data_IF_730787109313
#
_entry.id   IF_730787109313
#
_cell.length_a   1.000
_cell.length_b   1.000
_cell.length_c   1.000
_cell.angle_alpha   90.00
_cell.angle_beta   90.00
_cell.angle_gamma   90.00
#
_symmetry.space_group_name_H-M   'P 1'
#
loop_
_entity.id
_entity.type
_entity.pdbx_description
1 polymer ?
#
# COMPACT_ATOMS: atom_id res chain seq x y z
N UNK A 1 -37.79 -69.12 24.43
CA UNK A 1 -37.22 -69.27 25.99
C UNK A 1 -35.75 -69.09 25.62
N UNK A 2 -35.57 -67.33 25.83
CA UNK A 2 -34.71 -66.68 26.50
C UNK A 2 -33.41 -66.81 25.10
N UNK A 3 -32.82 -65.62 24.40
CA UNK A 3 -32.20 -64.18 24.96
C UNK A 3 -30.74 -64.89 25.46
N UNK A 4 -29.99 -63.92 24.57
CA UNK A 4 -28.68 -63.44 24.32
C UNK A 4 -27.53 -63.50 23.77
N UNK A 5 -26.60 -62.77 23.59
CA UNK A 5 -26.54 -61.42 23.76
C UNK A 5 -25.56 -60.65 22.63
N UNK A 6 -26.22 -59.79 21.99
CA UNK A 6 -24.66 -58.10 21.59
C UNK A 6 -23.73 -58.36 21.84
N UNK A 7 -23.22 -57.73 20.55
CA UNK A 7 -21.59 -57.04 20.04
C UNK A 7 -21.95 -56.49 19.00
N UNK A 8 -22.54 -55.56 18.34
CA UNK A 8 -21.96 -54.94 17.42
C UNK A 8 -21.35 -53.55 17.98
N UNK A 9 -19.83 -53.63 17.02
CA UNK A 9 -19.15 -52.23 17.78
C UNK A 9 -19.45 -51.09 16.80
N UNK A 10 -20.22 -50.27 16.71
CA UNK A 10 -20.19 -49.03 16.42
C UNK A 10 -19.22 -47.91 16.03
N UNK A 11 -18.33 -47.94 15.12
CA UNK A 11 -17.14 -47.02 15.16
C UNK A 11 -17.57 -45.66 14.72
N UNK A 12 -18.11 -44.86 15.45
CA UNK A 12 -18.08 -43.75 15.43
C UNK A 12 -16.68 -42.60 14.82
N UNK A 13 -16.62 -42.76 13.44
CA UNK A 13 -15.46 -41.96 12.89
C UNK A 13 -15.77 -40.28 13.00
N UNK A 14 -15.73 -39.92 14.31
CA UNK A 14 -15.48 -38.44 14.38
C UNK A 14 -14.16 -37.61 13.80
N UNK A 15 -15.00 -37.44 12.23
CA UNK A 15 -14.26 -36.55 11.50
C UNK A 15 -13.97 -35.18 12.13
N UNK A 16 -12.99 -35.21 12.62
CA UNK A 16 -12.78 -33.58 13.48
C UNK A 16 -12.41 -32.78 12.26
N UNK A 17 -13.02 -32.07 11.49
CA UNK A 17 -12.85 -31.13 10.31
C UNK A 17 -11.87 -29.79 11.05
N UNK A 18 -11.13 -30.34 10.67
CA UNK A 18 -10.00 -29.40 10.75
C UNK A 18 -9.81 -28.53 9.48
N UNK A 19 -10.87 -27.12 9.80
CA UNK A 19 -10.50 -26.17 8.78
C UNK A 19 -9.49 -25.70 8.42
N UNK A 20 -9.03 -26.40 6.69
CA UNK A 20 -8.22 -25.81 6.29
C UNK A 20 -8.50 -24.71 5.73
N UNK A 21 -7.88 -23.72 6.88
CA UNK A 21 -7.64 -22.44 6.19
C UNK A 21 -6.56 -22.81 5.33
N UNK A 22 -6.97 -21.74 4.05
CA UNK A 22 -5.73 -22.20 2.94
C UNK A 22 -4.67 -20.99 3.56
N UNK A 23 -3.69 -21.86 3.83
CA UNK A 23 -2.49 -21.04 4.29
C UNK A 23 -2.38 -20.17 2.97
N UNK A 24 -2.27 -18.97 2.63
CA UNK A 24 -2.34 -17.97 2.13
C UNK A 24 -0.65 -17.60 1.64
N UNK A 25 0.34 -18.32 0.80
CA UNK A 25 1.58 -17.74 0.73
C UNK A 25 1.30 -16.00 0.80
N UNK A 26 2.09 -15.31 2.18
CA UNK A 26 2.54 -14.31 2.01
C UNK A 26 3.23 -13.55 0.86
N UNK A 27 2.67 -13.04 -0.24
CA UNK A 27 3.63 -12.06 -1.30
C UNK A 27 3.99 -11.07 -1.66
N UNK A 28 5.49 -10.81 -1.54
CA UNK A 28 5.53 -9.16 -1.71
C UNK A 28 5.98 -8.61 -3.28
N UNK A 29 5.31 -7.44 -3.71
CA UNK A 29 6.01 -6.72 -4.69
C UNK A 29 6.22 -4.78 -4.51
N UNK A 30 6.34 -4.67 -5.71
CA UNK A 30 7.15 -3.17 -5.52
C UNK A 30 6.36 -2.71 -6.28
N UNK A 31 6.22 -1.24 -5.51
CA UNK A 31 5.43 0.12 -5.14
C UNK A 31 5.91 1.29 -5.94
N UNK A 32 4.57 1.69 -6.87
CA UNK A 32 5.04 2.56 -8.12
C UNK A 32 4.02 3.86 -7.69
N UNK A 33 3.40 4.29 -6.59
CA UNK A 33 2.50 4.94 -6.17
C UNK A 33 2.56 6.52 -6.60
N UNK A 34 1.26 6.70 -7.53
CA UNK A 34 1.34 8.14 -8.14
C UNK A 34 1.93 8.40 -9.19
N UNK A 35 3.36 7.89 -9.71
CA UNK A 35 4.26 7.93 -10.54
C UNK A 35 4.90 6.30 -10.87
N UNK A 36 3.85 5.88 -12.09
CA UNK A 36 4.37 4.71 -12.53
C UNK A 36 5.35 4.97 -13.46
N UNK A 37 5.51 6.00 -14.09
CA UNK A 37 6.69 6.35 -15.24
C UNK A 37 8.29 6.42 -14.33
N UNK A 38 7.74 6.08 -12.97
CA UNK A 38 9.66 5.87 -12.72
C UNK A 38 9.62 4.53 -12.50
N UNK A 39 8.83 3.48 -12.77
CA UNK A 39 8.96 2.12 -13.05
C UNK A 39 10.25 1.88 -13.92
N UNK A 40 11.78 1.26 -13.20
CA UNK A 40 12.73 1.66 -13.77
C UNK A 40 12.71 -0.23 -13.78
N UNK A 41 12.99 -1.02 -14.77
CA UNK A 41 13.19 -2.65 -14.89
C UNK A 41 14.58 -2.88 -14.65
N UNK A 42 15.70 -2.47 -15.08
CA UNK A 42 16.97 -2.29 -14.52
C UNK A 42 16.89 -2.43 -13.16
N UNK A 43 16.11 -2.25 -11.96
CA UNK A 43 16.82 -2.21 -11.01
C UNK A 43 15.00 -3.22 -10.31
N UNK A 44 14.15 -3.10 -11.15
CA UNK A 44 13.20 -4.02 -10.89
C UNK A 44 13.96 -5.51 -10.89
N UNK A 45 14.42 -6.08 -11.83
CA UNK A 45 14.83 -6.77 -11.97
C UNK A 45 16.16 -7.63 -10.61
N UNK A 46 16.92 -6.51 -10.25
CA UNK A 46 17.34 -6.92 -9.26
C UNK A 46 16.44 -7.34 -7.31
N UNK A 47 15.48 -6.60 -7.86
CA UNK A 47 14.81 -7.17 -6.40
C UNK A 47 14.06 -8.75 -6.65
N UNK A 48 13.82 -9.34 -7.70
CA UNK A 48 13.47 -10.65 -8.05
C UNK A 48 11.83 -10.79 -7.62
N UNK A 49 11.03 -9.67 -7.56
CA UNK A 49 9.74 -9.57 -7.20
C UNK A 49 9.14 -10.49 -8.15
N UNK A 50 7.83 -11.10 -8.29
CA UNK A 50 6.92 -11.26 -8.98
C UNK A 50 5.57 -10.11 -9.22
N UNK A 51 5.80 -9.02 -8.26
CA UNK A 51 4.28 -8.15 -8.42
C UNK A 51 5.18 -6.85 -8.33
N UNK A 52 4.13 -5.84 -9.35
CA UNK A 52 4.07 -4.45 -9.21
C UNK A 52 2.70 -4.33 -9.39
N UNK A 53 2.85 -3.08 -8.18
CA UNK A 53 1.49 -1.92 -7.83
C UNK A 53 1.99 -0.61 -8.43
N UNK A 54 0.54 -0.49 -9.23
CA UNK A 54 0.48 1.07 -9.75
C UNK A 54 -0.44 1.17 -9.43
N UNK A 55 -0.75 2.99 -9.65
CA UNK A 55 -1.98 3.77 -8.78
C UNK A 55 -2.10 5.27 -9.67
N UNK A 56 -2.55 4.93 -11.11
CA UNK A 56 -2.25 6.06 -11.61
C UNK A 56 -3.48 7.43 -10.91
N UNK A 57 -3.35 8.92 -11.20
CA UNK A 57 -4.65 9.84 -10.69
C UNK A 57 -5.32 9.75 -12.08
N UNK A 58 -6.81 9.29 -11.96
CA UNK A 58 -7.65 9.65 -12.78
C UNK A 58 -8.44 10.55 -12.81
N UNK A 59 -8.46 11.20 -12.35
CA UNK A 59 -8.99 12.88 -12.62
C UNK A 59 -7.85 13.25 -13.72
N UNK A 60 -6.69 13.50 -13.66
CA UNK A 60 -5.97 14.06 -14.05
C UNK A 60 -6.02 13.73 -15.99
N UNK A 61 -6.90 12.51 -16.02
CA UNK A 61 -6.90 11.86 -17.37
C UNK A 61 -8.44 12.35 -18.24
N UNK A 62 -9.44 12.91 -17.00
CA UNK A 62 -10.73 13.07 -17.35
C UNK A 62 -10.24 14.76 -17.54
N UNK A 63 -9.48 15.69 -16.62
CA UNK A 63 -9.32 16.71 -16.92
C UNK A 63 -8.40 17.18 -18.54
N UNK A 64 -8.04 16.30 -18.97
CA UNK A 64 -6.68 15.92 -20.20
C UNK A 64 -5.69 16.35 -20.07
N UNK A 65 -5.25 16.28 -18.93
CA UNK A 65 -3.87 16.86 -18.85
C UNK A 65 -2.71 15.54 -18.92
N UNK A 66 -3.47 14.43 -18.81
CA UNK A 66 -2.68 13.28 -19.36
C UNK A 66 -4.14 12.69 -20.33
N UNK A 67 -3.04 12.02 -21.34
CA UNK A 67 -3.73 11.03 -22.22
C UNK A 67 -3.61 9.54 -22.66
N UNK A 68 -4.34 8.76 -21.97
CA UNK A 68 -4.63 7.46 -21.96
C UNK A 68 -3.56 6.75 -22.79
N UNK A 69 -3.65 7.00 -24.44
CA UNK A 69 -3.40 6.21 -25.80
C UNK A 69 -2.18 6.48 -25.66
N UNK A 70 -1.17 7.31 -24.85
CA UNK A 70 -0.05 8.02 -25.26
C UNK A 70 0.75 8.13 -23.70
N UNK A 71 0.13 7.63 -23.01
CA UNK A 71 0.99 8.02 -21.34
C UNK A 71 1.72 7.39 -21.04
N UNK A 72 2.94 7.50 -20.61
CA UNK A 72 4.34 6.81 -20.61
C UNK A 72 4.18 5.54 -18.96
N UNK A 73 3.13 6.00 -17.92
CA UNK A 73 2.87 5.50 -16.94
C UNK A 73 2.11 4.23 -17.48
N UNK A 74 0.96 4.53 -17.89
CA UNK A 74 0.28 3.07 -18.48
C UNK A 74 0.92 1.98 -19.63
N UNK A 75 1.71 2.95 -19.98
CA UNK A 75 2.69 1.90 -21.01
C UNK A 75 3.92 1.37 -20.30
N UNK A 76 4.60 2.06 -19.40
CA UNK A 76 5.08 0.82 -18.58
C UNK A 76 4.73 -0.04 -17.33
N UNK A 77 3.34 0.18 -17.64
CA UNK A 77 2.90 -1.12 -16.62
C UNK A 77 1.78 -1.95 -17.58
N UNK A 78 1.70 -1.44 -18.53
CA UNK A 78 1.68 -3.02 -19.31
C UNK A 78 3.01 -3.58 -19.89
N UNK A 79 4.02 -2.77 -20.37
CA UNK A 79 5.34 -3.53 -20.03
C UNK A 79 5.73 -4.45 -19.31
N UNK A 80 5.30 -4.01 -18.12
CA UNK A 80 5.70 -5.19 -16.23
C UNK A 80 5.17 -6.01 -16.88
N UNK A 81 3.55 -6.02 -17.36
CA UNK A 81 2.21 -7.15 -17.67
C UNK A 81 3.39 -7.93 -18.95
N UNK A 82 3.88 -7.67 -20.12
CA UNK A 82 4.26 -7.99 -21.36
C UNK A 82 5.29 -8.80 -20.38
N UNK A 83 6.72 -8.66 -19.77
CA UNK A 83 7.50 -9.15 -19.31
C UNK A 83 6.99 -10.40 -18.03
N UNK A 84 6.16 -10.48 -17.35
CA UNK A 84 5.58 -11.60 -16.87
C UNK A 84 5.18 -11.12 -15.67
N UNK A 85 5.00 -10.02 -15.31
CA UNK A 85 5.51 -9.26 -13.76
C UNK A 85 3.62 -9.30 -13.74
N UNK A 86 3.33 -9.93 -12.43
CA UNK A 86 1.73 -9.76 -12.04
C UNK A 86 1.24 -8.43 -11.67
N UNK A 87 0.49 -7.76 -11.94
CA UNK A 87 0.26 -6.41 -12.07
C UNK A 87 -1.20 -6.22 -10.95
N UNK A 88 -0.87 -5.32 -9.83
CA UNK A 88 -1.97 -5.11 -8.78
C UNK A 88 -2.15 -3.23 -8.89
N UNK A 89 -3.02 -3.49 -10.16
CA UNK A 89 -3.54 -1.76 -10.53
C UNK A 89 -4.40 -1.37 -9.54
N UNK A 90 -5.10 0.04 -9.45
CA UNK A 90 -6.02 0.45 -9.10
C UNK A 90 -6.18 2.30 -9.40
N UNK A 91 -7.48 2.98 -9.11
CA UNK A 91 -7.37 4.47 -9.40
C UNK A 91 -6.79 4.87 -7.92
N UNK A 92 -6.44 6.37 -8.57
CA UNK A 92 -6.45 7.14 -7.60
C UNK A 92 -7.11 8.64 -7.58
N UNK A 93 -8.50 8.79 -7.03
CA UNK A 93 -9.45 9.82 -7.62
C UNK A 93 -9.19 11.45 -7.47
N UNK A 94 -8.37 11.46 -6.08
CA UNK A 94 -8.39 12.79 -5.47
C UNK A 94 -9.40 14.04 -5.93
N UNK A 95 -11.07 13.17 -5.26
CA UNK A 95 -11.74 14.38 -5.79
C UNK A 95 -11.88 15.81 -4.09
N UNK A 96 -11.34 15.48 -3.11
CA UNK A 96 -11.34 16.42 -2.13
C UNK A 96 -10.00 17.30 -2.74
N UNK A 97 -9.00 16.82 -3.39
CA UNK A 97 -7.51 17.91 -3.70
C UNK A 97 -8.65 18.85 -4.69
N UNK A 98 -8.99 18.36 -5.57
CA UNK A 98 -9.75 18.95 -6.41
C UNK A 98 -11.32 19.78 -6.28
N UNK A 99 -11.96 19.44 -5.06
CA UNK A 99 -12.94 19.84 -4.08
C UNK A 99 -14.30 20.01 -5.13
N UNK A 100 -14.45 18.00 -5.27
CA UNK A 100 -15.07 17.89 -6.03
C UNK A 100 -16.51 16.99 -5.05
N UNK A 101 -17.32 16.80 -5.22
CA UNK A 101 -17.99 15.57 -4.80
C UNK A 101 -17.88 14.13 -5.33
N UNK A 102 -18.80 13.24 -5.24
CA UNK A 102 -18.79 12.08 -6.28
C UNK A 102 -19.34 12.13 -6.93
N UNK A 103 -19.68 12.25 -8.22
CA UNK A 103 -20.69 12.23 -9.43
C UNK A 103 -21.92 11.00 -9.09
N UNK A 104 -22.92 11.89 -9.47
CA UNK A 104 -24.47 11.47 -8.75
C UNK A 104 -25.06 10.15 -9.52
N UNK A 105 -25.22 8.91 -9.38
CA UNK A 105 -25.12 7.68 -10.22
C UNK A 105 -26.12 8.12 -11.39
N UNK A 106 -25.43 7.35 -12.52
CA UNK A 106 -26.12 7.56 -13.37
C UNK A 106 -26.07 9.47 -14.14
N UNK A 107 -25.47 9.87 -13.74
CA UNK A 107 -24.98 11.52 -14.28
C UNK A 107 -24.20 11.52 -15.27
N UNK A 108 -24.20 12.43 -16.16
CA UNK A 108 -23.10 12.63 -17.34
C UNK A 108 -21.88 12.94 -16.79
N UNK A 109 -21.66 13.40 -15.59
CA UNK A 109 -20.05 13.20 -15.15
C UNK A 109 -19.54 11.93 -14.70
N UNK A 110 -20.52 11.22 -14.14
CA UNK A 110 -20.24 9.35 -13.79
C UNK A 110 -19.63 8.65 -15.11
N UNK A 111 -20.40 8.97 -16.35
CA UNK A 111 -20.32 8.62 -17.50
C UNK A 111 -19.22 9.07 -18.28
N UNK A 112 -18.91 10.16 -17.93
CA UNK A 112 -17.10 10.81 -18.01
C UNK A 112 -16.40 10.19 -17.73
N UNK A 113 -16.47 9.60 -16.35
CA UNK A 113 -15.22 9.08 -15.52
C UNK A 113 -15.44 7.76 -16.06
N UNK A 114 -16.47 7.06 -16.21
CA UNK A 114 -16.21 5.69 -16.69
C UNK A 114 -15.92 5.28 -17.96
N UNK A 115 -15.84 6.11 -18.85
CA UNK A 115 -15.16 6.12 -19.96
C UNK A 115 -13.83 6.66 -20.21
N UNK A 116 -13.57 7.75 -18.71
CA UNK A 116 -12.08 7.85 -19.11
C UNK A 116 -11.20 6.21 -18.36
N UNK A 117 -12.04 5.60 -17.20
CA UNK A 117 -11.67 3.98 -17.06
C UNK A 117 -11.87 3.08 -18.26
N UNK A 118 -12.58 3.46 -19.06
CA UNK A 118 -12.36 2.47 -20.28
C UNK A 118 -10.66 2.58 -20.98
N UNK A 119 -10.97 4.35 -21.36
CA UNK A 119 -9.30 3.93 -22.29
C UNK A 119 -8.28 4.02 -21.50
N UNK A 120 -8.00 3.66 -19.87
CA UNK A 120 -7.02 3.45 -18.96
C UNK A 120 -7.04 1.55 -19.18
N UNK A 121 -8.31 1.42 -19.15
CA UNK A 121 -8.31 -0.28 -19.48
C UNK A 121 -7.90 -0.71 -20.71
N UNK A 122 -8.06 -0.33 -21.82
CA UNK A 122 -7.82 -0.90 -23.25
C UNK A 122 -5.75 -0.50 -23.05
N UNK A 123 -5.62 0.21 -22.29
CA UNK A 123 -4.17 0.31 -22.17
C UNK A 123 -3.33 -1.33 -20.97
N UNK A 124 -3.94 -1.03 -20.17
CA UNK A 124 -3.38 -2.23 -19.43
C UNK A 124 -4.40 -3.09 -18.68
N UNK A 125 -5.59 -3.32 -19.24
CA UNK A 125 -6.35 -4.09 -18.36
C UNK A 125 -6.13 -5.95 -18.80
N UNK A 126 -5.89 -6.18 -19.92
CA UNK A 126 -5.07 -7.41 -20.76
C UNK A 126 -4.17 -8.46 -19.82
N UNK A 127 -3.58 -7.09 -18.84
CA UNK A 127 -2.51 -7.49 -17.66
C UNK A 127 -2.87 -7.54 -16.49
N UNK A 128 -3.79 -6.83 -15.78
CA UNK A 128 -3.63 -6.88 -14.58
C UNK A 128 -4.70 -7.87 -14.02
N UNK A 129 -3.78 -8.53 -12.90
CA UNK A 129 -4.37 -9.72 -12.04
C UNK A 129 -4.79 -9.07 -10.60
N UNK A 130 -4.68 -8.15 -10.21
CA UNK A 130 -5.13 -7.38 -9.03
C UNK A 130 -6.25 -6.14 -9.54
N UNK A 131 -7.51 -5.91 -9.23
CA UNK A 131 -7.73 -4.38 -9.12
C UNK A 131 -8.16 -3.85 -8.39
N UNK A 132 -7.61 -2.46 -7.68
CA UNK A 132 -8.47 -1.90 -6.47
C UNK A 132 -9.39 -0.92 -6.71
N UNK A 133 -10.54 -0.79 -6.31
CA UNK A 133 -11.24 0.19 -6.55
C UNK A 133 -10.97 1.39 -6.21
N UNK A 134 -10.31 1.75 -5.32
CA UNK A 134 -9.48 3.06 -4.64
C UNK A 134 -8.11 3.07 -4.32
N UNK A 135 -7.78 4.05 -3.51
CA UNK A 135 -6.37 3.90 -3.40
C UNK A 135 -5.88 5.20 -2.07
N UNK A 136 -6.98 5.75 -1.68
CA UNK A 136 -7.05 6.53 -0.21
C UNK A 136 -8.54 6.84 -0.14
N UNK A 137 -9.42 6.41 -0.23
CA UNK A 137 -11.09 6.77 -0.54
C UNK A 137 -11.52 7.51 0.71
N UNK A 138 -11.30 7.08 2.17
CA UNK A 138 -11.48 7.99 3.07
C UNK A 138 -10.61 9.51 2.89
N UNK A 139 -9.58 9.66 2.12
CA UNK A 139 -8.72 10.66 2.39
C UNK A 139 -8.68 11.36 1.21
N UNK A 140 -9.18 10.78 0.00
CA UNK A 140 -9.52 11.13 -1.19
C UNK A 140 -10.63 11.80 -1.76
N UNK A 141 -11.87 11.71 -0.64
CA UNK A 141 -13.09 12.24 -0.84
C UNK A 141 -13.49 13.44 0.28
N UNK A 142 -14.44 13.89 -0.39
CA UNK A 142 -14.74 15.17 0.18
C UNK A 142 -15.33 14.46 1.86
N UNK A 143 -15.30 15.11 3.00
CA UNK A 143 -16.34 14.68 4.29
C UNK A 143 -17.91 14.47 4.06
N UNK A 144 -18.56 15.50 2.95
CA UNK A 144 -20.02 15.13 2.79
C UNK A 144 -20.24 13.71 1.92
N UNK A 145 -19.40 13.18 1.50
CA UNK A 145 -19.61 12.01 0.87
C UNK A 145 -18.69 10.71 1.40
N UNK A 146 -18.70 11.05 2.45
CA UNK A 146 -17.87 10.13 3.84
C UNK A 146 -19.11 9.77 5.04
N UNK A 147 -20.03 10.30 4.28
CA UNK A 147 -21.26 10.47 5.34
C UNK A 147 -22.63 9.89 5.04
N UNK A 148 -23.52 9.28 5.71
CA UNK A 148 -24.91 8.93 5.21
C UNK A 148 -25.88 10.14 4.87
N UNK A 149 -26.16 9.89 3.47
CA UNK A 149 -27.30 11.28 3.19
C UNK A 149 -28.23 10.78 3.67
N UNK A 150 -29.17 11.27 2.92
CA UNK A 150 -31.08 11.33 3.93
C UNK A 150 -31.82 10.30 2.97
N UNK A 151 -31.08 9.34 2.01
CA UNK A 151 -31.61 8.07 1.88
C UNK A 151 -30.44 6.90 2.70
N UNK A 152 -30.19 7.16 3.81
CA UNK A 152 -29.22 6.41 4.67
C UNK A 152 -28.03 5.28 3.65
N UNK A 153 -27.42 6.65 2.70
CA UNK A 153 -26.33 5.50 2.17
C UNK A 153 -25.31 6.05 2.22
N UNK A 154 -23.97 5.61 2.10
CA UNK A 154 -22.39 6.07 1.45
C UNK A 154 -22.23 6.73 0.47
N UNK A 155 -22.45 7.92 -0.15
CA UNK A 155 -21.96 8.40 -1.27
C UNK A 155 -20.76 7.61 -2.03
N UNK A 156 -19.34 7.48 -1.17
CA UNK A 156 -18.37 6.77 -1.17
C UNK A 156 -18.56 5.42 -2.04
N UNK A 157 -19.23 4.93 -0.94
CA UNK A 157 -19.58 3.55 -1.30
C UNK A 157 -20.42 3.01 -2.33
N UNK A 158 -21.56 3.86 -2.87
CA UNK A 158 -22.79 3.74 -3.86
C UNK A 158 -21.25 3.46 -5.19
N UNK A 159 -20.79 4.98 -4.95
CA UNK A 159 -19.84 5.08 -6.36
C UNK A 159 -18.69 4.16 -6.05
N UNK A 160 -18.04 3.19 -5.22
CA UNK A 160 -17.29 2.13 -5.64
C UNK A 160 -18.10 0.84 -6.00
N UNK A 161 -19.44 0.72 -5.56
CA UNK A 161 -20.23 -0.53 -5.80
C UNK A 161 -20.33 -0.43 -7.75
N UNK A 162 -20.51 0.84 -8.10
CA UNK A 162 -20.90 1.09 -9.63
C UNK A 162 -19.42 1.08 -10.19
N UNK A 163 -18.22 1.82 -10.07
CA UNK A 163 -16.99 1.38 -10.43
C UNK A 163 -16.68 0.03 -10.64
N UNK A 164 -17.23 -0.63 -9.57
CA UNK A 164 -16.98 -2.38 -9.70
C UNK A 164 -17.96 -2.96 -10.24
N UNK A 165 -19.01 -2.66 -10.52
CA UNK A 165 -19.86 -3.38 -11.87
C UNK A 165 -19.42 -3.03 -12.94
N UNK A 166 -19.22 -1.87 -12.93
CA UNK A 166 -18.69 -0.96 -14.44
C UNK A 166 -17.03 -1.61 -14.88
N UNK A 167 -16.08 -2.00 -13.59
CA UNK A 167 -15.31 -2.61 -14.50
C UNK A 167 -15.43 -4.21 -14.56
N UNK A 168 -15.71 -4.91 -13.80
CA UNK A 168 -16.96 -5.95 -14.39
C UNK A 168 -17.40 -6.15 -15.78
N UNK A 169 -18.74 -5.58 -16.18
CA UNK A 169 -18.89 -5.09 -17.27
C UNK A 169 -17.84 -5.28 -18.16
N UNK A 170 -16.98 -4.49 -18.01
CA UNK A 170 -16.08 -3.94 -19.12
C UNK A 170 -15.15 -5.30 -19.30
N UNK A 171 -14.96 -6.08 -18.30
CA UNK A 171 -13.97 -6.78 -18.99
C UNK A 171 -14.88 -8.25 -19.30
N UNK A 172 -16.13 -8.20 -19.17
CA UNK A 172 -17.00 -9.34 -19.72
C UNK A 172 -17.24 -8.93 -21.00
N UNK A 173 -17.01 -7.75 -21.74
CA UNK A 173 -16.92 -7.19 -23.21
C UNK A 173 -15.57 -7.50 -23.97
N UNK A 174 -14.39 -8.50 -22.72
CA UNK A 174 -13.16 -8.68 -23.92
C UNK A 174 -13.27 -9.89 -23.14
N UNK A 175 -13.83 -11.16 -23.59
CA UNK A 175 -13.44 -12.24 -23.45
C UNK A 175 -12.41 -13.05 -23.11
N UNK A 176 -11.58 -12.78 -23.83
CA UNK A 176 -10.03 -13.22 -24.13
C UNK A 176 -9.07 -12.72 -23.04
N UNK A 177 -10.03 -11.60 -22.05
CA UNK A 177 -9.14 -10.81 -20.83
C UNK A 177 -9.78 -11.69 -19.53
N UNK A 178 -8.99 -11.86 -18.58
CA UNK A 178 -9.01 -12.90 -17.35
C UNK A 178 -9.93 -11.37 -16.26
N UNK A 179 -10.81 -11.73 -15.55
CA UNK A 179 -11.82 -10.68 -14.84
C UNK A 179 -9.96 -11.10 -13.18
N UNK A 180 -9.54 -9.41 -13.22
CA UNK A 180 -9.20 -9.69 -11.95
C UNK A 180 -9.71 -9.48 -10.75
N UNK A 181 -8.88 -10.10 -9.79
CA UNK A 181 -9.54 -10.11 -8.27
C UNK A 181 -9.40 -8.59 -7.99
N UNK A 182 -10.88 -8.79 -7.64
CA UNK A 182 -11.37 -7.18 -7.21
C UNK A 182 -11.13 -7.08 -5.05
N UNK A 183 -10.23 -5.48 -5.52
CA UNK A 183 -10.12 -5.45 -4.19
C UNK A 183 -10.73 -4.51 -3.69
N UNK A 184 -11.54 -4.00 -2.51
CA UNK A 184 -11.65 -2.48 -1.84
C UNK A 184 -10.82 -2.06 -1.50
N UNK A 185 -10.92 -0.89 -1.20
CA UNK A 185 -10.55 0.13 -0.28
C UNK A 185 -8.78 0.77 -0.65
N UNK A 186 -8.09 0.35 0.09
CA UNK A 186 -6.77 1.23 -0.09
C UNK A 186 -6.89 1.64 1.62
N UNK A 187 -7.47 1.64 2.28
CA UNK A 187 -7.81 2.18 3.78
C UNK A 187 -6.42 2.64 4.42
N UNK A 188 -5.92 4.34 4.57
CA UNK A 188 -5.06 4.09 5.53
C UNK A 188 -5.42 4.55 6.84
N UNK A 189 -4.71 4.79 8.11
CA UNK A 189 -4.77 5.26 9.23
C UNK A 189 -6.38 4.50 10.12
N UNK A 190 -6.56 3.13 9.50
CA UNK A 190 -7.55 2.33 10.12
C UNK A 190 -7.32 2.35 12.07
N UNK A 191 -6.13 2.29 12.46
CA UNK A 191 -5.71 2.80 14.10
C UNK A 191 -6.59 3.71 14.84
N UNK A 192 -7.05 4.94 14.04
CA UNK A 192 -7.45 5.94 14.42
C UNK A 192 -8.85 6.03 14.75
N UNK A 193 -9.28 6.48 16.14
CA UNK A 193 -10.77 5.80 16.29
C UNK A 193 -11.75 6.84 15.31
N UNK A 194 -11.24 7.71 14.93
CA UNK A 194 -12.18 9.05 14.20
C UNK A 194 -12.57 8.21 12.68
N UNK A 195 -11.45 7.47 12.53
CA UNK A 195 -11.73 6.90 10.85
C UNK A 195 -12.33 5.80 10.95
N UNK A 196 -11.94 4.96 11.86
CA UNK A 196 -12.63 3.47 12.61
C UNK A 196 -14.86 3.91 12.92
N UNK A 197 -14.99 5.47 13.00
CA UNK A 197 -15.87 6.00 13.52
C UNK A 197 -16.94 7.01 12.10
N UNK A 198 -16.10 6.91 11.25
CA UNK A 198 -16.20 7.23 9.75
C UNK A 198 -16.88 6.64 9.13
N UNK A 199 -18.45 7.03 8.67
CA UNK A 199 -19.52 6.09 7.69
C UNK A 199 -18.59 5.49 6.62
N UNK A 200 -18.24 6.30 5.96
CA UNK A 200 -17.30 5.65 4.62
C UNK A 200 -16.19 4.77 4.94
N UNK A 201 -15.52 4.60 6.05
CA UNK A 201 -14.57 4.12 6.49
C UNK A 201 -15.54 2.17 6.88
N UNK A 202 -16.53 2.09 7.61
CA UNK A 202 -16.94 1.03 8.39
C UNK A 202 -18.04 0.65 6.97
N UNK A 203 -18.90 1.29 6.16
CA UNK A 203 -19.38 1.12 5.00
C UNK A 203 -18.94 0.21 4.08
N UNK A 204 -17.70 0.48 3.85
CA UNK A 204 -16.64 0.16 2.99
C UNK A 204 -15.96 -0.93 3.01
N UNK A 205 -15.90 -1.43 4.64
CA UNK A 205 -14.80 -2.72 4.99
C UNK A 205 -15.78 -3.61 4.85
N UNK A 206 -17.77 -3.45 5.63
CA UNK A 206 -18.88 -4.04 5.14
C UNK A 206 -19.09 -4.60 3.98
N UNK A 207 -18.90 -3.65 2.94
CA UNK A 207 -18.87 -3.79 1.46
C UNK A 207 -18.05 -4.93 1.27
N UNK A 208 -16.73 -4.50 1.58
CA UNK A 208 -15.71 -5.72 0.97
C UNK A 208 -16.11 -7.42 1.39
N UNK A 209 -16.60 -7.53 2.77
CA UNK A 209 -16.90 -8.27 3.38
C UNK A 209 -18.68 -9.42 2.44
N UNK A 210 -19.38 -8.27 2.00
CA UNK A 210 -20.62 -8.47 2.23
C UNK A 210 -20.83 -8.86 0.53
N UNK A 211 -20.02 -8.28 -0.66
CA UNK A 211 -19.98 -8.83 -2.00
C UNK A 211 -19.25 -9.28 -2.80
N UNK A 212 -19.82 -10.74 -2.89
CA UNK A 212 -19.11 -11.99 -3.65
C UNK A 212 -18.12 -11.78 -4.72
N UNK A 213 -18.61 -10.92 -5.17
CA UNK A 213 -17.36 -10.01 -6.33
C UNK A 213 -16.32 -9.80 -5.99
N UNK A 214 -16.48 -8.81 -4.72
CA UNK A 214 -15.26 -8.49 -3.81
C UNK A 214 -14.21 -9.62 -2.98
N UNK A 215 -12.88 -9.89 -3.71
CA UNK A 215 -12.25 -10.53 -3.10
C UNK A 215 -11.76 -10.33 -1.85
N UNK A 216 -11.53 -9.41 -1.37
CA UNK A 216 -10.87 -8.57 -0.05
C UNK A 216 -10.82 -7.28 0.18
N UNK A 217 -9.95 -7.14 1.14
CA UNK A 217 -9.89 -5.49 1.12
C UNK A 217 -8.39 -5.08 1.43
N UNK A 218 -8.15 -3.77 0.70
CA UNK A 218 -6.44 -3.43 0.93
C UNK A 218 -6.54 -2.09 2.25
N UNK A 219 -5.48 -1.87 2.49
CA UNK A 219 -5.10 -1.35 3.72
C UNK A 219 -3.96 -0.57 3.66
N UNK A 220 -3.70 0.85 3.85
CA UNK A 220 -2.51 0.93 3.91
C UNK A 220 -1.95 1.55 5.70
N UNK A 221 -0.77 1.00 5.85
CA UNK A 221 0.06 0.48 7.04
C UNK A 221 1.05 1.67 7.43
N UNK A 222 0.68 2.82 7.31
CA UNK A 222 1.78 3.97 7.82
C UNK A 222 1.75 4.25 9.16
N UNK A 223 3.03 3.65 10.38
CA UNK A 223 2.49 3.67 11.27
C UNK A 223 3.74 4.63 11.86
N UNK A 224 3.27 5.42 13.43
CA UNK A 224 3.97 5.63 14.33
C UNK A 224 4.66 4.79 15.56
N UNK A 225 3.83 3.61 15.81
CA UNK A 225 4.17 2.53 16.49
C UNK A 225 3.74 1.18 16.24
N UNK A 226 4.42 0.28 16.26
CA UNK A 226 4.09 -0.39 15.34
C UNK A 226 3.21 -1.35 16.35
N UNK A 227 2.25 -1.29 17.62
CA UNK A 227 0.84 -1.52 18.04
C UNK A 227 0.08 -1.25 17.30
N UNK A 228 0.58 0.15 16.26
CA UNK A 228 -0.79 0.15 15.48
C UNK A 228 -0.86 -0.51 14.17
N UNK A 229 0.08 -1.25 13.80
CA UNK A 229 -0.32 -2.66 13.14
C UNK A 229 -1.71 -3.38 13.52
N UNK A 230 -1.47 -3.90 14.43
CA UNK A 230 -3.07 -4.96 14.73
C UNK A 230 -3.80 -3.95 15.55
N UNK A 231 -3.91 -3.01 15.65
CA UNK A 231 -4.86 -2.16 16.04
C UNK A 231 -5.85 -1.92 14.57
N UNK A 232 -5.42 -1.39 13.73
CA UNK A 232 -5.90 -1.43 12.14
C UNK A 232 -6.46 -2.50 11.86
N UNK A 233 -5.53 -3.49 12.11
CA UNK A 233 -6.29 -4.93 11.37
C UNK A 233 -7.27 -6.01 12.07
N UNK A 234 -6.96 -5.76 13.37
CA UNK A 234 -8.46 -6.21 14.45
C UNK A 234 -9.68 -5.48 14.54
N UNK A 235 -9.36 -4.13 13.82
CA UNK A 235 -10.54 -3.29 13.31
C UNK A 235 -11.22 -3.78 12.06
N UNK A 236 -10.26 -3.95 11.25
CA UNK A 236 -10.88 -4.91 10.15
C UNK A 236 -11.55 -5.91 10.20
N UNK A 237 -10.76 -6.85 11.09
CA UNK A 237 -11.43 -8.47 11.02
C UNK A 237 -12.49 -8.41 12.07
N UNK A 238 -12.95 -7.23 12.51
CA UNK A 238 -14.13 -6.94 13.42
C UNK A 238 -15.00 -6.91 12.40
N UNK A 239 -14.92 -6.29 11.16
CA UNK A 239 -15.93 -6.11 10.03
C UNK A 239 -15.98 -7.06 8.75
N UNK A 240 -14.58 -7.38 8.44
CA UNK A 240 -14.43 -8.76 6.90
C UNK A 240 -13.47 -9.46 7.93
N UNK A 241 -14.11 -10.27 8.89
CA UNK A 241 -13.50 -11.80 9.18
C UNK A 241 -12.79 -12.79 8.40
N UNK A 242 -13.27 -12.96 7.13
CA UNK A 242 -13.29 -13.99 6.42
C UNK A 242 -12.24 -13.94 5.13
N UNK A 243 -12.42 -12.66 4.63
CA UNK A 243 -11.92 -12.09 3.14
C UNK A 243 -10.27 -11.88 3.61
N UNK A 244 -9.26 -12.01 2.37
CA UNK A 244 -7.84 -11.77 2.46
C UNK A 244 -7.97 -10.26 2.50
N UNK A 245 -6.56 -9.81 3.33
CA UNK A 245 -6.29 -8.47 2.93
C UNK A 245 -5.04 -8.23 2.20
N UNK A 246 -4.78 -7.44 2.05
CA UNK A 246 -3.57 -6.74 0.53
C UNK A 246 -3.23 -5.42 1.69
N UNK A 247 -1.99 -5.40 1.59
CA UNK A 247 -1.33 -4.31 1.92
C UNK A 247 -0.34 -3.23 1.23
N UNK A 248 -1.17 -2.81 0.40
CA UNK A 248 -0.42 -1.97 -0.93
C UNK A 248 0.56 -1.31 -0.93
N UNK A 249 0.34 -0.46 0.25
CA UNK A 249 1.53 0.76 0.86
C UNK A 249 1.79 0.59 2.26
N UNK A 250 3.01 0.27 2.69
CA UNK A 250 3.29 0.34 4.28
C UNK A 250 4.71 0.68 4.23
N UNK A 251 4.85 1.66 5.70
CA UNK A 251 6.04 2.95 5.98
C UNK A 251 6.12 2.71 7.31
N UNK A 252 7.28 3.57 7.84
CA UNK A 252 7.59 4.01 9.01
C UNK A 252 7.10 5.74 8.69
N UNK A 253 6.82 5.76 7.77
CA UNK A 253 6.06 7.44 7.40
C UNK A 253 6.03 8.16 8.74
N UNK A 254 5.38 8.14 9.47
CA UNK A 254 4.55 8.75 10.90
C UNK A 254 5.37 9.01 11.77
N UNK A 255 6.12 7.40 11.89
CA UNK A 255 7.21 7.72 12.95
C UNK A 255 8.03 8.45 12.63
N UNK A 256 8.36 8.50 11.59
CA UNK A 256 9.69 9.62 10.82
C UNK A 256 9.36 11.19 11.36
N UNK A 257 8.45 11.33 10.80
CA UNK A 257 7.91 12.48 10.68
C UNK A 257 7.05 13.17 12.18
N UNK A 258 7.17 11.89 12.93
CA UNK A 258 6.86 12.66 14.83
C UNK A 258 8.75 13.12 15.23
N UNK A 259 9.56 12.22 14.05
CA UNK A 259 11.11 12.44 15.50
C UNK A 259 11.93 13.61 13.94
N UNK A 260 11.77 14.30 13.02
CA UNK A 260 12.13 14.95 12.09
C UNK A 260 12.82 16.35 12.94
N UNK A 261 12.06 16.92 13.91
CA UNK A 261 12.16 17.97 15.06
C UNK A 261 13.70 17.65 15.92
N UNK A 262 13.55 15.96 16.06
CA UNK A 262 14.60 15.65 17.58
C UNK A 262 15.86 16.24 17.72
N UNK A 263 16.42 15.99 18.42
CA UNK A 263 18.37 16.14 18.14
C UNK A 263 18.65 15.06 17.81
N UNK A 264 19.71 15.26 17.32
CA UNK A 264 20.34 13.44 17.08
C UNK A 264 21.05 13.07 18.59
N UNK A 265 21.84 14.25 19.06
CA UNK A 265 22.62 14.05 20.31
C UNK A 265 21.07 14.05 21.87
N UNK A 266 20.28 14.04 21.28
CA UNK A 266 18.92 13.52 22.90
C UNK A 266 19.47 12.32 23.41
N UNK A 267 19.98 11.16 22.62
CA UNK A 267 20.33 10.17 23.42
C UNK A 267 22.14 9.75 24.03
N UNK A 268 22.46 9.12 24.32
CA UNK A 268 23.85 8.82 24.33
C UNK A 268 24.26 7.87 23.26
N UNK A 269 23.43 7.14 22.88
CA UNK A 269 24.09 6.51 21.24
C UNK A 269 24.45 7.72 20.16
N UNK A 270 23.30 8.63 20.13
CA UNK A 270 22.62 10.06 18.62
C UNK A 270 24.19 10.90 19.66
N UNK A 271 24.61 11.06 20.79
CA UNK A 271 25.44 11.34 21.31
C UNK A 271 26.45 11.51 21.02
N UNK A 272 27.23 10.17 20.89
CA UNK A 272 28.54 9.70 20.72
C UNK A 272 28.18 9.14 19.04
N UNK A 273 27.38 8.94 18.30
CA UNK A 273 27.21 9.50 16.48
C UNK A 273 27.79 10.71 16.43
N UNK A 274 27.03 12.04 17.08
CA UNK A 274 27.45 13.26 17.01
C UNK A 274 28.91 13.64 16.91
N UNK A 275 29.42 13.05 18.05
CA UNK A 275 30.84 13.21 18.54
C UNK A 275 31.87 12.47 17.57
N UNK A 276 31.67 10.89 17.20
CA UNK A 276 32.27 10.75 16.05
C UNK A 276 32.51 11.07 14.81
N UNK A 277 31.32 12.13 13.95
CA UNK A 277 31.34 12.64 13.20
C UNK A 277 31.51 14.15 13.26
N UNK A 278 32.30 14.77 14.36
CA UNK A 278 32.07 16.09 14.48
C UNK A 278 31.01 17.06 14.42
N UNK A 279 29.89 16.28 14.49
CA UNK A 279 28.80 16.91 13.72
C UNK A 279 28.61 18.06 15.18
N UNK A 280 27.23 19.56 15.06
CA UNK A 280 26.78 20.42 15.93
C UNK A 280 26.32 19.70 16.88
N UNK A 281 26.43 19.99 18.09
CA UNK A 281 26.14 19.17 18.95
C UNK A 281 24.44 19.65 19.40
N UNK A 282 23.94 20.67 18.64
CA UNK A 282 22.40 20.83 18.92
C UNK A 282 21.96 20.27 17.04
N UNK A 283 22.31 19.63 16.65
CA UNK A 283 22.01 19.42 15.22
C UNK A 283 20.60 18.61 15.02
N UNK A 284 19.93 18.57 14.43
CA UNK A 284 18.00 18.48 14.47
C UNK A 284 18.25 17.17 13.54
N UNK A 285 17.64 15.91 13.16
CA UNK A 285 17.44 15.06 12.37
C UNK A 285 17.42 15.63 10.82
N UNK A 286 16.01 16.42 10.80
CA UNK A 286 15.78 17.53 9.49
C UNK A 286 17.31 18.27 9.22
N UNK A 287 17.68 18.90 9.68
CA UNK A 287 18.90 19.48 9.41
C UNK A 287 19.91 18.93 8.79
N UNK A 288 20.62 17.32 9.84
CA UNK A 288 21.27 16.51 9.00
C UNK A 288 20.78 15.80 7.51
N UNK A 289 19.89 15.58 7.22
CA UNK A 289 18.98 15.31 6.07
C UNK A 289 18.91 16.29 5.19
N UNK A 290 19.39 17.85 5.19
CA UNK A 290 19.37 18.28 4.74
C UNK A 290 20.57 18.14 3.84
N UNK A 291 21.70 18.01 4.87
CA UNK A 291 23.30 17.82 4.57
C UNK A 291 23.32 16.62 3.58
N UNK A 292 22.58 15.63 4.51
CA UNK A 292 22.63 14.29 3.25
C UNK A 292 21.85 14.80 1.60
N UNK A 293 20.66 15.76 1.92
CA UNK A 293 20.19 15.55 0.35
C UNK A 293 21.01 16.54 -0.58
N UNK A 294 21.93 17.32 0.44
CA UNK A 294 22.56 18.77 -0.07
C UNK A 294 24.04 17.97 -0.63
N UNK A 295 24.35 16.56 -0.39
CA UNK A 295 25.69 15.96 -0.48
C UNK A 295 27.00 16.12 0.11
N UNK A 296 26.48 16.58 1.50
CA UNK A 296 27.54 16.69 2.77
C UNK A 296 27.81 15.58 3.78
N UNK A 297 26.68 14.62 3.32
CA UNK A 297 26.73 13.39 4.82
C UNK A 297 26.91 12.33 3.50
N UNK A 298 28.24 11.55 3.98
CA UNK A 298 28.30 10.13 2.81
C UNK A 298 27.36 8.92 3.48
N UNK A 299 27.65 8.16 2.59
CA UNK A 299 26.15 7.02 2.61
C UNK A 299 26.57 6.21 4.19
N UNK A 300 27.95 6.51 4.53
CA UNK A 300 28.27 5.00 5.22
C UNK A 300 27.58 5.56 6.77
N UNK A 301 27.03 7.10 7.23
CA UNK A 301 26.52 7.81 8.52
C UNK A 301 24.90 7.14 8.34
N UNK A 302 24.07 6.98 6.63
CA UNK A 302 22.98 6.81 6.64
C UNK A 302 22.44 5.84 8.11
N UNK A 303 22.91 4.74 7.74
CA UNK A 303 22.12 3.52 9.06
C UNK A 303 22.84 3.87 10.12
N UNK A 304 24.02 4.33 10.67
CA UNK A 304 24.45 4.62 12.21
C UNK A 304 23.78 5.97 12.80
N UNK A 305 22.96 7.01 11.80
CA UNK A 305 22.16 7.83 12.21
C UNK A 305 20.90 7.24 12.63
N UNK A 306 20.75 6.32 12.05
CA UNK A 306 19.16 5.82 12.88
C UNK A 306 19.44 5.25 13.40
N UNK A 307 20.60 3.98 14.02
CA UNK A 307 20.42 3.24 14.53
C UNK A 307 20.94 3.47 16.06
N UNK A 308 20.95 5.25 15.90
CA UNK A 308 21.45 6.10 17.23
C UNK A 308 20.89 6.95 18.13
N UNK A 309 19.50 6.13 17.18
CA UNK A 309 18.04 6.95 17.77
C UNK A 309 17.43 6.11 18.61
N UNK A 310 17.27 5.62 20.01
CA UNK A 310 16.36 4.59 20.46
C UNK A 310 15.10 4.87 19.87
N UNK A 311 14.22 5.60 19.45
CA UNK A 311 12.61 5.32 19.05
C UNK A 311 12.97 4.99 17.52
N UNK A 312 14.19 4.35 16.80
CA UNK A 312 14.64 3.53 16.16
C UNK A 312 14.12 2.41 15.89
N UNK A 313 13.47 1.43 14.94
CA UNK A 313 12.71 0.10 14.92
C UNK A 313 14.02 -0.47 13.95
N UNK A 314 14.88 -0.61 14.24
CA UNK A 314 15.49 -1.89 13.50
C UNK A 314 14.99 -3.17 12.53
N UNK A 315 15.06 -3.23 11.71
CA UNK A 315 14.59 -4.54 11.09
C UNK A 315 12.69 -4.92 10.74
N UNK A 316 12.30 -3.57 11.23
CA UNK A 316 10.91 -3.48 11.28
C UNK A 316 10.15 -3.87 10.12
N UNK A 317 10.58 -4.08 8.60
CA UNK A 317 9.85 -5.09 7.78
C UNK A 317 9.97 -6.43 8.63
N UNK A 318 10.44 -7.15 9.07
CA UNK A 318 10.58 -8.51 9.75
C UNK A 318 9.12 -8.42 10.87
N UNK A 319 8.86 -7.34 11.35
CA UNK A 319 7.63 -6.75 12.33
C UNK A 319 6.09 -6.97 11.50
N UNK A 320 6.45 -6.05 10.59
CA UNK A 320 5.09 -6.20 9.35
C UNK A 320 4.76 -7.26 9.21
N UNK A 321 5.66 -8.41 8.51
CA UNK A 321 5.60 -9.47 8.08
C UNK A 321 4.66 -10.68 9.04
N UNK A 322 5.41 -10.56 10.58
CA UNK A 322 4.67 -11.52 11.50
C UNK A 322 3.60 -11.11 11.56
N UNK A 323 2.72 -9.84 11.63
CA UNK A 323 0.98 -9.41 11.44
C UNK A 323 0.63 -9.74 10.55
N UNK A 324 1.33 -9.14 9.60
CA UNK A 324 0.92 -9.63 7.91
C UNK A 324 0.61 -11.85 7.73
N UNK A 325 1.59 -12.23 8.31
CA UNK A 325 1.08 -13.69 9.09
C UNK A 325 0.15 -13.86 9.59
N UNK A 326 0.04 -13.32 10.61
CA UNK A 326 -1.00 -13.43 11.84
C UNK A 326 -2.68 -12.87 11.52
N UNK A 327 -2.52 -12.12 10.11
CA UNK A 327 -3.62 -11.41 9.85
C UNK A 327 -4.72 -11.93 8.52
N UNK A 328 -3.53 -12.93 8.47
CA UNK A 328 -4.13 -13.23 6.70
C UNK A 328 -4.44 -12.08 5.34
N UNK A 329 -3.10 -11.61 5.40
CA UNK A 329 -2.43 -10.74 4.23
C UNK A 329 -1.64 -11.25 3.22
N UNK A 330 -2.16 -11.33 2.51
CA UNK A 330 -1.81 -12.18 0.89
C UNK A 330 -0.50 -11.85 -0.03
N UNK A 331 -0.82 -10.16 -0.28
CA UNK A 331 0.06 -9.58 -0.85
C UNK A 331 0.44 -8.35 0.01
N UNK A 332 1.73 -8.05 0.00
CA UNK A 332 2.02 -6.61 0.27
C UNK A 332 3.03 -6.04 -0.73
N UNK A 333 3.15 -4.53 -0.84
CA UNK A 333 4.02 -3.92 -2.19
C UNK A 333 4.52 -2.65 -1.16
N UNK A 334 6.46 -2.75 -1.56
CA UNK A 334 6.90 -1.77 -0.64
C UNK A 334 7.34 -0.61 -1.85
N UNK A 335 7.62 0.61 -1.77
CA UNK A 335 8.22 1.39 -2.35
C UNK A 335 9.70 1.10 -2.95
N UNK A 336 10.02 0.91 -4.04
CA UNK A 336 11.70 1.00 -4.92
C UNK A 336 12.26 1.85 -4.89
N UNK A 337 11.89 3.22 -4.84
CA UNK A 337 12.42 4.64 -4.92
C UNK A 337 11.42 6.02 -4.51
N UNK A 338 12.59 6.55 -3.86
CA UNK A 338 12.41 7.92 -3.39
C UNK A 338 11.11 8.77 -4.22
N UNK A 339 10.40 9.07 -3.24
CA UNK A 339 9.38 9.98 -3.62
C UNK A 339 9.25 10.59 -2.52
N UNK A 340 8.78 11.74 -2.79
CA UNK A 340 8.62 13.10 -1.72
C UNK A 340 9.50 13.49 -1.21
N UNK A 341 10.99 13.60 -1.88
CA UNK A 341 12.26 14.36 -1.28
C UNK A 341 12.09 15.86 -1.70
N UNK A 342 13.03 16.35 -0.82
CA UNK A 342 13.56 17.70 -0.90
C UNK A 342 14.89 17.81 -0.33
N UNK A 343 15.28 19.08 -1.20
CA UNK A 343 16.45 19.39 -0.89
C UNK A 343 16.90 19.95 0.40
N UNK A 344 16.06 20.79 0.80
CA UNK A 344 15.64 21.39 2.22
C UNK A 344 14.81 20.49 3.07
N UNK A 345 15.29 19.85 4.20
CA UNK A 345 14.16 18.83 4.94
C UNK A 345 13.94 19.96 5.86
N UNK A 346 12.62 19.99 6.26
CA UNK A 346 11.75 20.80 7.11
C UNK A 346 11.24 19.63 8.30
N UNK A 347 11.17 20.63 9.65
CA UNK A 347 10.23 19.92 10.74
C UNK A 347 9.06 19.39 9.99
N UNK A 348 8.53 20.41 9.00
CA UNK A 348 6.80 19.41 8.12
C UNK A 348 7.14 19.13 6.50
N UNK A 349 8.01 18.57 6.78
CA UNK A 349 7.99 18.24 5.14
C UNK A 349 7.89 16.53 5.82
N UNK A 350 7.56 16.12 4.13
CA UNK A 350 7.26 14.70 4.33
C UNK A 350 8.38 13.40 4.14
N UNK A 351 8.54 12.54 5.07
CA UNK A 351 9.22 11.68 5.25
C UNK A 351 9.19 10.59 4.31
N UNK A 352 8.92 10.35 3.25
CA UNK A 352 8.27 9.77 2.13
C UNK A 352 9.83 8.80 1.62
N UNK A 353 10.81 9.76 1.63
CA UNK A 353 11.80 9.18 0.87
C UNK A 353 12.62 8.49 1.56
N UNK A 354 12.49 8.33 3.06
CA UNK A 354 13.44 7.69 3.71
C UNK A 354 13.01 5.74 4.02
N UNK A 355 11.90 5.67 3.45
CA UNK A 355 11.33 4.20 3.30
C UNK A 355 12.14 3.41 2.16
N UNK A 356 12.18 4.09 0.79
CA UNK A 356 12.17 2.79 -0.36
C UNK A 356 13.72 2.35 -0.26
N UNK A 357 13.31 1.30 -0.84
CA UNK A 357 15.03 -0.07 -1.34
C UNK A 357 16.09 0.55 -1.84
N UNK A 358 15.88 2.22 -2.60
CA UNK A 358 16.95 2.45 -3.00
C UNK A 358 17.02 3.92 -3.04
N UNK A 359 18.18 4.63 -2.51
CA UNK A 359 18.55 6.12 -2.21
C UNK A 359 18.77 6.74 -2.92
N UNK A 360 18.15 7.12 -4.10
CA UNK A 360 18.74 7.46 -5.44
C UNK A 360 18.54 8.71 -5.81
N UNK A 361 17.73 9.90 -5.08
CA UNK A 361 17.57 11.52 -5.02
C UNK A 361 18.66 11.57 -3.25
N UNK A 362 19.05 11.01 -2.75
CA UNK A 362 19.48 11.33 -1.27
C UNK A 362 20.97 11.05 -1.22
N UNK A 363 21.41 10.15 -2.30
CA UNK A 363 22.74 10.03 -3.22
C UNK A 363 23.00 10.04 -4.12
N UNK A 364 23.97 11.05 -5.15
CA UNK A 364 24.72 10.50 -6.36
C UNK A 364 24.50 9.03 -6.88
N UNK A 365 24.55 8.22 -7.86
CA UNK A 365 25.32 7.24 -8.13
C UNK A 365 26.36 6.74 -7.56
N UNK A 366 26.86 5.63 -6.99
CA UNK A 366 27.93 4.71 -6.91
C UNK A 366 29.34 5.13 -8.08
N UNK A 367 30.14 5.01 -7.81
CA UNK A 367 31.16 5.03 -9.02
C UNK A 367 31.24 3.71 -9.95
N UNK A 368 29.93 3.00 -9.86
CA UNK A 368 29.79 2.55 -10.92
C UNK A 368 28.22 2.79 -11.54
N UNK A 369 28.20 3.80 -11.52
CA UNK A 369 26.55 4.34 -11.98
C UNK A 369 25.48 3.70 -11.02
N UNK A 370 25.43 2.72 -10.18
CA UNK A 370 23.92 2.08 -9.44
C UNK A 370 23.68 3.28 -8.27
N UNK A 371 22.42 3.02 -8.20
CA UNK A 371 21.77 3.57 -6.53
C UNK A 371 22.28 3.14 -5.38
N UNK A 372 22.81 3.86 -4.45
CA UNK A 372 22.63 3.08 -3.66
C UNK A 372 21.41 2.62 -2.65
N UNK A 373 21.67 1.23 -2.49
CA UNK A 373 20.50 0.61 -1.73
C UNK A 373 20.38 1.35 -0.21
N UNK A 374 18.86 0.83 0.07
CA UNK A 374 18.82 1.27 1.68
C UNK A 374 18.93 0.70 2.76
N UNK A 375 20.32 0.79 3.32
CA UNK A 375 20.72 -0.34 4.58
C UNK A 375 18.84 -0.36 5.48
N UNK A 376 18.71 0.31 5.91
CA UNK A 376 17.04 0.19 6.49
C UNK A 376 15.89 -0.46 6.37
N UNK A 377 16.38 -0.85 4.84
CA UNK A 377 14.84 -1.76 4.50
C UNK A 377 15.29 -2.49 3.28
N UNK A 378 16.72 -2.52 2.32
CA UNK A 378 16.94 -3.38 1.55
C UNK A 378 17.21 -4.78 2.21
N UNK A 379 18.01 -4.91 2.80
CA UNK A 379 18.63 -6.33 3.82
C UNK A 379 17.26 -6.97 3.79
N UNK A 380 16.40 -6.78 4.84
CA UNK A 380 15.36 -6.71 5.47
C UNK A 380 14.07 -7.37 4.07
N UNK A 381 13.93 -7.06 3.37
CA UNK A 381 12.80 -6.84 2.14
C UNK A 381 13.41 -7.98 1.37
N UNK A 382 14.83 -8.33 1.04
CA UNK A 382 15.26 -9.36 0.14
C UNK A 382 15.21 -10.42 0.95
N UNK A 383 15.51 -10.56 2.28
CA UNK A 383 15.28 -11.72 2.89
C UNK A 383 13.80 -12.34 3.03
N UNK A 384 12.61 -11.32 3.15
CA UNK A 384 11.46 -11.72 3.18
C UNK A 384 11.49 -12.04 1.96
N UNK A 385 11.97 -11.93 0.80
CA UNK A 385 11.78 -12.52 -0.77
C UNK A 385 12.02 -14.25 -0.74
N UNK A 386 13.48 -14.24 0.20
CA UNK A 386 13.32 -15.80 0.19
C UNK A 386 12.75 -16.67 1.24
N UNK A 387 11.71 -16.37 1.85
CA UNK A 387 10.72 -16.82 2.74
C UNK A 387 9.38 -17.25 1.51
N UNK A 388 9.24 -16.79 0.32
CA UNK A 388 7.82 -16.85 -0.35
C UNK A 388 7.70 -18.20 -1.04
#
# INVERSE_FOLDING_TARGET
MMMSSLKYIFAVLLICGSSFNPVFSQQFGLNFNHNPENIDFKYVKKINVEWIRATPRILDYVDGLLIAETDTALQKIAEAGKMGYRIAFGFRWDFKRRNLTLPEPGSANEAAYFKTVDKIMDRVGAYVDIFKLANEPNLETIDSDLQYNDKGKVPLVVFTERLMNHIIAYYKNHPTWTLPEIYAGSLPALFEKKQQQTPGVYELIKFAQSQAEVKGLAVHLHIADTLQIPQALDFVRTLMPNKPIIVPEFSLFRLYNKHFGDSIAGNAKGLAFVQKYQLPAHIKIHEWLTLVNTGKIPYQQWEEMFLSQDWYIPNYLHTYYRYFKAYNVVLATYPLFQQGYTKEVKVSSDSWFLNPLFLQKSYNPDPFGEYYTNPLSHPDFTKLLEKQ
#
